data_IF_158659113387
#
_entry.id   IF_158659113387
#
_cell.length_a   1.000
_cell.length_b   1.000
_cell.length_c   1.000
_cell.angle_alpha   90.00
_cell.angle_beta   90.00
_cell.angle_gamma   90.00
#
_symmetry.space_group_name_H-M   'P 1'
#
loop_
_entity.id
_entity.type
_entity.pdbx_description
1 polymer ?
#
# COMPACT_ATOMS: atom_id res chain seq x y z
N UNK A 1 -0.96 52.84 11.52
CA UNK A 1 -1.33 51.95 12.56
C UNK A 1 -2.35 52.45 13.90
N UNK A 2 -2.88 53.70 14.23
CA UNK A 2 -3.84 54.28 15.21
C UNK A 2 -5.13 53.97 14.19
N UNK A 3 -5.28 54.23 13.16
CA UNK A 3 -7.18 54.48 12.47
C UNK A 3 -7.44 52.79 12.09
N UNK A 4 -6.67 52.09 12.00
CA UNK A 4 -6.47 50.71 11.56
C UNK A 4 -6.73 49.40 13.27
N UNK A 5 -6.63 50.00 14.48
CA UNK A 5 -6.42 49.27 15.77
C UNK A 5 -8.30 50.28 16.19
N UNK A 6 -8.58 51.51 16.36
CA UNK A 6 -9.86 52.25 16.44
C UNK A 6 -11.11 51.35 15.34
N UNK A 7 -11.05 50.88 14.22
CA UNK A 7 -11.48 50.72 13.42
C UNK A 7 -12.06 48.82 14.06
N UNK A 8 -11.32 48.48 14.31
CA UNK A 8 -11.00 46.59 15.11
C UNK A 8 -11.20 46.91 15.88
N UNK A 9 -11.18 48.07 17.63
CA UNK A 9 -11.96 48.61 18.96
C UNK A 9 -13.43 47.98 18.28
N UNK A 10 -13.56 49.01 17.35
CA UNK A 10 -15.36 49.82 17.01
C UNK A 10 -15.88 48.52 16.49
N UNK A 11 -15.04 47.53 15.52
CA UNK A 11 -15.95 46.51 15.19
C UNK A 11 -15.96 45.28 16.38
N UNK A 12 -15.35 45.23 17.20
CA UNK A 12 -15.26 43.83 18.23
C UNK A 12 -16.02 44.58 19.15
N UNK A 13 -17.04 45.86 19.67
CA UNK A 13 -17.91 46.54 20.61
C UNK A 13 -19.18 45.92 19.46
N UNK A 14 -19.28 46.69 18.92
CA UNK A 14 -20.67 45.78 17.93
C UNK A 14 -20.97 44.31 17.33
N UNK A 15 -19.91 43.47 17.73
CA UNK A 15 -19.90 42.03 17.49
C UNK A 15 -20.24 41.29 18.77
N UNK A 16 -20.03 42.14 20.25
CA UNK A 16 -20.09 41.96 21.41
C UNK A 16 -21.53 42.48 21.95
N UNK A 17 -21.96 42.92 21.31
CA UNK A 17 -22.98 43.92 21.62
C UNK A 17 -24.27 42.63 20.90
N UNK A 18 -24.23 42.48 19.45
CA UNK A 18 -24.50 41.36 18.78
C UNK A 18 -25.29 39.93 19.52
N UNK A 19 -24.15 39.05 19.78
CA UNK A 19 -23.77 38.20 20.83
C UNK A 19 -24.35 38.57 21.96
N UNK A 20 -24.22 39.33 22.41
CA UNK A 20 -24.42 39.77 23.89
C UNK A 20 -26.35 39.73 23.76
N UNK A 21 -26.58 40.04 23.03
CA UNK A 21 -28.30 40.28 22.84
C UNK A 21 -29.06 38.75 22.38
N UNK A 22 -28.32 38.25 21.69
CA UNK A 22 -29.06 36.37 21.65
C UNK A 22 -28.87 36.00 22.70
N UNK A 23 -27.83 36.26 23.86
CA UNK A 23 -27.17 35.56 25.35
C UNK A 23 -28.57 36.37 25.97
N UNK A 24 -29.25 37.39 25.99
CA UNK A 24 -30.25 38.16 26.94
C UNK A 24 -31.67 37.75 26.56
N UNK A 25 -31.95 36.54 25.65
CA UNK A 25 -33.19 36.05 25.35
C UNK A 25 -33.40 35.06 26.51
N UNK A 26 -33.56 34.97 27.35
CA UNK A 26 -33.63 34.34 28.72
C UNK A 26 -34.75 33.44 28.71
N UNK A 27 -35.53 33.31 27.60
CA UNK A 27 -36.62 32.14 27.91
C UNK A 27 -36.55 31.31 26.27
N UNK A 28 -35.67 31.68 25.47
CA UNK A 28 -35.38 30.89 23.62
C UNK A 28 -34.83 29.60 24.26
N UNK A 29 -34.96 28.57 23.56
CA UNK A 29 -34.14 27.49 23.22
C UNK A 29 -32.98 27.54 22.75
N UNK A 30 -31.78 26.74 22.20
CA UNK A 30 -30.60 26.87 21.76
C UNK A 30 -30.59 26.78 20.32
N UNK A 31 -31.99 25.98 19.68
CA UNK A 31 -32.34 26.18 18.53
C UNK A 31 -32.49 27.63 17.82
N UNK A 32 -33.45 28.10 18.92
CA UNK A 32 -34.37 29.78 18.81
C UNK A 32 -33.19 30.53 18.64
N UNK A 33 -31.62 30.47 19.75
CA UNK A 33 -30.70 31.06 19.58
C UNK A 33 -29.63 31.22 17.85
N UNK A 34 -29.88 29.79 17.48
CA UNK A 34 -28.90 29.28 16.66
C UNK A 34 -30.05 30.33 15.31
N UNK A 35 -31.06 30.49 15.42
CA UNK A 35 -31.78 30.73 14.26
C UNK A 35 -31.57 32.04 13.73
N UNK A 36 -31.37 32.87 15.42
CA UNK A 36 -31.24 34.07 15.16
C UNK A 36 -30.34 34.61 14.86
N UNK A 37 -29.48 34.16 15.29
CA UNK A 37 -27.41 34.55 14.99
C UNK A 37 -27.06 33.63 13.42
N UNK A 38 -28.08 32.89 12.92
CA UNK A 38 -27.67 32.32 11.42
C UNK A 38 -28.60 33.97 10.64
N UNK A 39 -29.47 33.92 10.80
CA UNK A 39 -30.55 34.95 10.15
C UNK A 39 -29.32 36.70 10.18
N UNK A 40 -28.49 37.14 11.39
CA UNK A 40 -28.13 38.53 11.65
C UNK A 40 -26.48 37.88 10.52
N UNK A 41 -25.94 36.38 10.39
CA UNK A 41 -24.87 36.37 9.97
C UNK A 41 -25.61 36.43 8.26
N UNK A 42 -26.40 35.69 7.84
CA UNK A 42 -26.59 35.95 6.31
C UNK A 42 -27.02 37.26 5.88
N UNK A 43 -27.78 38.44 7.03
CA UNK A 43 -27.65 39.76 6.57
C UNK A 43 -26.37 40.53 6.34
N UNK A 44 -24.99 39.64 7.15
CA UNK A 44 -23.79 40.41 6.90
C UNK A 44 -23.06 39.47 5.94
N UNK A 45 -23.08 38.54 5.41
CA UNK A 45 -22.82 38.01 4.16
C UNK A 45 -23.46 38.65 3.10
N UNK A 46 -24.84 38.74 3.11
CA UNK A 46 -25.60 39.36 1.88
C UNK A 46 -24.54 40.75 1.61
N UNK A 47 -24.46 41.35 2.42
CA UNK A 47 -23.82 42.63 2.41
C UNK A 47 -22.19 42.46 2.36
N UNK A 48 -21.43 41.48 2.04
CA UNK A 48 -20.28 40.82 1.84
C UNK A 48 -19.22 41.39 3.30
N UNK A 49 -19.98 41.57 4.64
CA UNK A 49 -19.50 41.70 5.85
C UNK A 49 -19.16 40.19 6.64
N UNK A 50 -18.27 39.55 5.59
CA UNK A 50 -17.99 38.42 6.24
C UNK A 50 -16.87 38.34 7.42
N UNK A 51 -16.11 39.49 7.94
CA UNK A 51 -15.84 39.45 9.39
C UNK A 51 -16.47 39.37 10.15
N UNK A 52 -17.66 40.45 10.10
CA UNK A 52 -18.88 40.31 11.10
C UNK A 52 -19.55 39.08 11.48
N UNK A 53 -19.62 38.59 10.08
CA UNK A 53 -21.06 37.02 10.16
C UNK A 53 -19.85 35.76 10.96
N UNK A 54 -18.31 35.63 10.87
CA UNK A 54 -17.77 34.72 11.42
C UNK A 54 -18.41 34.74 12.82
N UNK A 55 -17.81 35.56 13.95
CA UNK A 55 -18.31 34.80 14.62
C UNK A 55 -19.92 34.75 15.73
N UNK A 56 -20.84 35.52 14.50
CA UNK A 56 -22.03 34.71 14.52
C UNK A 56 -22.02 33.42 14.16
N UNK A 57 -21.86 33.50 13.19
CA UNK A 57 -21.78 31.28 13.15
C UNK A 57 -21.35 30.59 13.75
N UNK A 58 -19.41 31.20 13.90
CA UNK A 58 -19.16 30.22 14.98
C UNK A 58 -19.86 30.14 16.70
N UNK A 59 -20.47 31.28 17.00
CA UNK A 59 -21.65 31.06 18.44
C UNK A 59 -22.81 30.15 18.03
N UNK A 60 -23.20 30.35 16.99
CA UNK A 60 -24.53 29.74 16.30
C UNK A 60 -24.61 28.24 16.49
N UNK A 61 -23.03 27.65 16.06
CA UNK A 61 -22.43 26.39 15.94
C UNK A 61 -22.19 25.95 17.02
N UNK A 62 -22.00 26.50 18.32
CA UNK A 62 -21.35 26.41 19.13
C UNK A 62 -22.93 25.83 20.63
N UNK A 63 -23.83 26.03 20.20
CA UNK A 63 -25.14 25.98 20.76
C UNK A 63 -25.48 24.17 20.62
N UNK A 64 -24.68 23.58 19.67
CA UNK A 64 -25.16 22.24 19.18
C UNK A 64 -26.94 21.95 18.99
N UNK A 65 -27.40 22.74 18.73
CA UNK A 65 -28.97 22.17 18.38
C UNK A 65 -29.29 22.47 16.83
N UNK A 66 -30.58 22.12 16.25
CA UNK A 66 -31.48 21.72 15.63
C UNK A 66 -30.78 22.60 13.94
N UNK A 67 -30.02 23.95 14.23
CA UNK A 67 -29.53 24.45 13.11
C UNK A 67 -27.57 24.60 13.27
N UNK A 68 -27.65 23.97 13.51
CA UNK A 68 -25.68 23.64 13.82
C UNK A 68 -25.26 23.07 12.30
N UNK A 69 -26.16 22.27 11.77
CA UNK A 69 -25.06 21.92 10.13
C UNK A 69 -25.89 23.23 9.53
N UNK A 70 -26.39 23.97 9.81
CA UNK A 70 -26.64 25.23 8.53
C UNK A 70 -25.66 26.57 9.12
N UNK A 71 -25.93 26.32 10.41
CA UNK A 71 -24.62 27.83 10.84
C UNK A 71 -23.00 27.08 10.20
N UNK A 72 -22.65 25.61 10.43
CA UNK A 72 -21.55 25.37 10.17
C UNK A 72 -21.43 25.72 8.21
N UNK A 73 -22.25 25.11 7.62
CA UNK A 73 -21.78 25.31 6.18
C UNK A 73 -22.01 26.64 5.88
N UNK A 74 -22.62 27.56 6.23
CA UNK A 74 -22.36 29.05 6.37
C UNK A 74 -20.97 29.51 6.31
N UNK A 75 -20.65 29.24 7.89
CA UNK A 75 -19.10 29.07 8.02
C UNK A 75 -17.97 28.75 7.34
N UNK A 76 -17.98 27.61 7.09
CA UNK A 76 -17.48 27.39 5.66
C UNK A 76 -17.44 28.25 4.39
N UNK A 77 -18.77 28.30 4.09
CA UNK A 77 -18.61 29.39 2.87
C UNK A 77 -17.95 30.42 3.06
N UNK A 78 -18.18 31.11 4.46
CA UNK A 78 -17.75 32.35 5.01
C UNK A 78 -15.86 32.12 4.82
N UNK A 79 -15.45 31.49 5.33
CA UNK A 79 -13.98 31.26 5.45
C UNK A 79 -13.55 30.74 4.37
N UNK A 80 -14.22 30.36 3.14
CA UNK A 80 -13.33 30.31 1.77
C UNK A 80 -13.58 31.36 0.98
N UNK A 81 -14.78 32.29 1.38
CA UNK A 81 -14.41 33.81 0.99
C UNK A 81 -13.25 34.37 1.73
N UNK A 82 -13.13 34.21 2.82
CA UNK A 82 -12.31 35.30 3.09
C UNK A 82 -10.99 35.00 2.84
N UNK A 83 -10.59 33.57 2.60
CA UNK A 83 -9.22 33.15 1.98
C UNK A 83 -8.77 33.66 0.15
N UNK A 84 -10.29 33.57 -0.01
CA UNK A 84 -10.29 33.87 -1.49
C UNK A 84 -9.59 35.17 -1.49
N UNK A 85 -10.11 36.28 -0.90
CA UNK A 85 -9.98 37.58 -0.61
C UNK A 85 -8.76 38.40 0.15
N UNK A 86 -8.56 37.74 1.05
CA UNK A 86 -7.06 37.76 2.36
C UNK A 86 -6.58 36.77 2.18
N UNK A 87 -6.05 36.06 0.94
CA UNK A 87 -4.74 34.69 1.25
C UNK A 87 -4.29 34.17 2.71
N UNK A 88 -4.99 34.58 3.41
CA UNK A 88 -4.77 34.74 4.81
C UNK A 88 -4.60 32.88 5.26
N UNK A 89 -3.87 31.83 5.18
CA UNK A 89 -4.27 30.32 5.50
C UNK A 89 -4.82 30.19 6.83
N UNK A 90 -5.03 31.12 7.82
CA UNK A 90 -5.82 30.83 9.51
C UNK A 90 -7.38 30.47 8.70
N UNK A 91 -7.97 31.09 7.40
CA UNK A 91 -9.25 30.73 6.86
C UNK A 91 -9.59 29.59 6.14
N UNK A 92 -8.49 29.08 5.18
CA UNK A 92 -8.28 27.76 5.15
C UNK A 92 -8.21 26.76 6.14
N UNK A 93 -7.41 27.22 7.12
CA UNK A 93 -7.43 26.05 8.34
C UNK A 93 -8.41 25.79 8.78
N UNK A 94 -9.47 27.21 9.03
CA UNK A 94 -10.67 27.45 9.55
C UNK A 94 -11.72 26.47 9.20
N UNK A 95 -11.93 26.22 7.70
CA UNK A 95 -12.40 25.59 6.99
C UNK A 95 -12.21 24.38 6.76
N UNK A 96 -11.02 23.22 6.98
CA UNK A 96 -10.92 22.08 7.24
C UNK A 96 -11.23 21.87 8.73
N UNK A 97 -11.35 22.75 9.74
CA UNK A 97 -11.68 22.37 11.09
C UNK A 97 -13.29 22.04 10.79
N UNK A 98 -13.62 22.77 10.49
CA UNK A 98 -15.50 22.36 10.11
C UNK A 98 -15.16 21.57 9.69
N UNK A 99 -14.88 20.62 8.70
CA UNK A 99 -15.19 19.98 7.82
C UNK A 99 -14.58 18.40 8.41
N UNK A 100 -13.36 18.48 9.37
CA UNK A 100 -13.76 17.45 9.84
C UNK A 100 -13.76 17.30 11.49
N UNK A 101 -14.78 18.26 12.00
CA UNK A 101 -15.83 18.18 13.00
C UNK A 101 -17.29 17.55 12.25
N UNK A 102 -17.57 17.79 10.85
CA UNK A 102 -18.81 17.56 10.38
C UNK A 102 -17.97 15.80 10.28
N UNK A 103 -17.02 15.42 9.72
CA UNK A 103 -16.87 14.09 9.08
C UNK A 103 -16.78 13.18 10.34
N UNK A 104 -16.37 13.92 11.63
CA UNK A 104 -16.24 13.15 12.78
C UNK A 104 -17.59 12.34 12.93
N UNK A 105 -18.56 13.39 13.46
CA UNK A 105 -20.22 12.81 13.85
C UNK A 105 -20.70 11.70 13.15
N UNK A 106 -21.22 10.81 13.81
CA UNK A 106 -21.53 9.44 13.69
C UNK A 106 -22.56 9.54 12.71
N UNK A 107 -23.27 10.83 12.55
CA UNK A 107 -24.18 11.12 11.48
C UNK A 107 -23.85 11.82 10.49
N UNK A 108 -22.16 11.40 10.07
CA UNK A 108 -21.41 12.45 9.02
C UNK A 108 -21.89 11.28 7.76
N UNK A 109 -22.69 12.23 6.92
CA UNK A 109 -22.71 11.78 5.37
C UNK A 109 -22.02 11.63 4.38
N UNK A 110 -22.29 10.72 3.20
CA UNK A 110 -20.89 11.02 2.17
C UNK A 110 -20.24 12.22 1.74
N UNK A 111 -21.41 13.33 1.28
CA UNK A 111 -21.55 14.38 0.76
C UNK A 111 -20.17 15.33 1.36
N UNK A 112 -20.41 15.05 2.93
CA UNK A 112 -19.03 16.15 3.31
C UNK A 112 -17.81 15.41 3.40
N UNK A 113 -17.59 14.07 3.22
CA UNK A 113 -16.18 13.11 2.61
C UNK A 113 -16.03 13.89 1.48
N UNK A 114 -17.07 13.71 0.43
CA UNK A 114 -16.78 14.52 -0.95
C UNK A 114 -16.07 15.58 -0.82
N UNK A 115 -16.80 16.57 -0.58
CA UNK A 115 -16.52 18.15 -0.26
C UNK A 115 -14.95 18.18 0.23
N UNK A 116 -14.69 17.60 1.42
CA UNK A 116 -13.52 17.54 2.05
C UNK A 116 -12.19 17.11 0.70
N UNK A 117 -12.48 15.57 0.48
CA UNK A 117 -11.73 15.33 -0.44
C UNK A 117 -11.87 16.21 -1.94
N UNK A 118 -12.62 17.08 -2.55
CA UNK A 118 -12.69 17.89 -3.62
C UNK A 118 -11.80 19.05 -2.83
N UNK A 119 -11.94 19.74 -2.41
CA UNK A 119 -11.37 20.76 -1.12
C UNK A 119 -9.51 19.93 -1.52
N UNK A 120 -9.00 19.02 -0.67
CA UNK A 120 -7.97 19.02 -0.62
C UNK A 120 -7.52 18.45 -2.27
N UNK A 121 -7.71 17.57 -2.83
CA UNK A 121 -7.53 17.75 -4.87
C UNK A 121 -7.68 19.07 -5.53
N UNK A 122 -8.61 20.24 -5.10
CA UNK A 122 -8.18 21.53 -5.53
C UNK A 122 -7.04 22.29 -4.98
N UNK A 123 -6.41 21.79 -4.10
CA UNK A 123 -5.18 22.30 -3.52
C UNK A 123 -3.68 21.30 -3.95
N UNK A 124 -4.80 20.79 -5.09
CA UNK A 124 -2.87 19.44 -5.40
C UNK A 124 -2.63 18.23 -4.29
N UNK A 125 -3.53 18.28 -3.13
CA UNK A 125 -2.99 17.53 -2.05
C UNK A 125 -3.99 16.30 -2.61
N UNK A 126 -3.76 14.67 -3.22
CA UNK A 126 -3.90 14.19 -2.91
C UNK A 126 -4.13 12.86 -2.41
N UNK A 127 -2.75 12.87 -1.51
CA UNK A 127 -2.53 11.91 -0.28
C UNK A 127 -4.29 11.76 0.27
N UNK A 128 -4.05 13.58 1.35
CA UNK A 128 -4.81 14.07 1.97
C UNK A 128 -6.16 13.86 1.41
N UNK A 129 -6.63 14.30 0.49
CA UNK A 129 -7.96 13.54 -0.57
C UNK A 129 -8.33 11.94 -0.37
N UNK A 130 -7.21 11.28 -0.40
CA UNK A 130 -7.35 9.98 -0.45
C UNK A 130 -7.85 9.17 1.01
N UNK A 131 -7.10 9.94 1.62
CA UNK A 131 -7.23 9.69 3.58
C UNK A 131 -8.76 9.83 3.62
N UNK A 132 -9.30 11.33 3.05
CA UNK A 132 -10.68 11.50 3.48
C UNK A 132 -11.44 10.25 2.84
N UNK A 133 -11.35 10.44 1.52
CA UNK A 133 -12.14 9.37 0.66
C UNK A 133 -12.07 7.88 1.09
N UNK A 134 -10.98 7.47 1.92
CA UNK A 134 -10.54 5.92 2.57
C UNK A 134 -11.52 6.32 3.44
N UNK A 135 -11.72 7.41 4.56
CA UNK A 135 -12.40 7.39 5.78
C UNK A 135 -13.93 7.57 5.43
N UNK A 136 -14.04 7.94 4.26
CA UNK A 136 -15.60 8.01 4.27
C UNK A 136 -16.68 6.76 3.44
N UNK A 137 -15.81 5.87 2.99
CA UNK A 137 -15.80 4.58 2.42
C UNK A 137 -16.24 4.13 3.34
N UNK A 138 -15.10 3.75 4.23
CA UNK A 138 -15.26 2.83 5.57
C UNK A 138 -16.63 3.28 6.66
N UNK A 139 -17.05 5.21 6.37
CA UNK A 139 -17.66 5.22 7.70
C UNK A 139 -18.96 5.01 6.64
N UNK A 140 -19.09 5.31 5.57
CA UNK A 140 -20.55 5.61 4.88
C UNK A 140 -20.96 4.03 3.70
N UNK A 141 -19.76 3.28 3.53
CA UNK A 141 -20.31 2.19 2.93
C UNK A 141 -20.66 2.72 1.13
N UNK A 142 -20.57 4.34 0.90
CA UNK A 142 -21.15 5.03 -0.43
C UNK A 142 -20.20 4.40 -1.54
N UNK A 143 -20.77 3.93 -2.48
CA UNK A 143 -20.11 3.60 -4.04
C UNK A 143 -19.56 4.95 -4.87
N UNK A 144 -19.92 5.65 -4.19
CA UNK A 144 -19.84 7.31 -5.13
C UNK A 144 -18.65 7.96 -4.79
N UNK A 145 -18.38 7.52 -3.19
CA UNK A 145 -16.71 7.71 -2.44
C UNK A 145 -15.65 6.35 -2.94
N UNK A 146 -16.37 5.34 -3.04
CA UNK A 146 -15.50 4.33 -3.70
C UNK A 146 -15.20 4.66 -4.99
N UNK A 147 -16.03 4.86 -6.10
CA UNK A 147 -15.56 5.29 -7.03
C UNK A 147 -14.69 6.25 -7.50
N UNK A 148 -14.70 7.64 -6.79
CA UNK A 148 -13.76 8.69 -6.81
C UNK A 148 -12.56 8.20 -5.81
N UNK A 149 -12.57 7.11 -4.74
CA UNK A 149 -11.43 7.14 -4.30
C UNK A 149 -10.32 6.27 -5.50
N UNK A 150 -10.92 5.08 -6.17
CA UNK A 150 -10.64 4.01 -7.51
C UNK A 150 -10.21 4.77 -8.29
N UNK A 151 -10.73 5.97 -8.08
CA UNK A 151 -9.95 6.51 -9.72
C UNK A 151 -8.65 7.30 -9.54
N UNK A 152 -9.12 7.92 -8.13
CA UNK A 152 -7.73 8.65 -8.02
C UNK A 152 -6.24 7.52 -7.33
N UNK A 153 -6.30 6.42 -6.69
CA UNK A 153 -5.45 6.01 -5.89
C UNK A 153 -4.45 5.70 -6.42
N UNK A 154 -4.04 5.18 -7.91
CA UNK A 154 -3.33 4.82 -8.50
C UNK A 154 -2.50 5.56 -9.20
N UNK A 155 -2.33 6.79 -8.76
CA UNK A 155 -1.49 7.71 -8.66
C UNK A 155 -0.20 7.36 -8.25
N UNK A 156 1.13 7.61 -8.99
CA UNK A 156 2.77 6.91 -8.39
C UNK A 156 3.54 8.03 -8.45
N UNK A 157 4.47 8.04 -7.42
CA UNK A 157 5.91 8.56 -7.75
C UNK A 157 7.12 7.91 -8.38
N UNK A 158 7.88 8.61 -9.25
CA UNK A 158 9.02 7.64 -9.28
C UNK A 158 10.39 8.14 -8.64
N UNK A 159 10.54 7.01 -7.71
CA UNK A 159 11.77 7.05 -6.57
C UNK A 159 13.24 7.42 -7.40
N UNK A 160 14.16 8.16 -6.80
CA UNK A 160 15.16 8.37 -7.43
C UNK A 160 16.43 7.26 -7.39
N UNK A 161 16.43 6.57 -6.68
CA UNK A 161 17.80 5.55 -6.57
C UNK A 161 16.82 4.66 -7.78
N UNK A 162 18.24 4.07 -7.99
CA UNK A 162 18.86 3.19 -9.22
C UNK A 162 19.73 1.84 -8.66
N UNK A 163 19.53 0.86 -9.64
CA UNK A 163 19.77 -0.09 -9.12
C UNK A 163 20.29 -1.07 -10.50
N UNK A 164 21.20 -1.42 -10.40
CA UNK A 164 21.47 -2.72 -11.37
C UNK A 164 20.44 -4.09 -11.89
N UNK A 165 20.42 -4.55 -10.21
CA UNK A 165 19.05 -5.38 -10.39
C UNK A 165 18.52 -5.29 -9.05
N UNK A 166 17.15 -6.09 -8.90
CA UNK A 166 16.21 -5.87 -7.74
C UNK A 166 15.84 -7.16 -7.62
N UNK A 167 15.15 -7.25 -6.47
CA UNK A 167 13.76 -8.81 -6.30
C UNK A 167 12.56 -8.17 -6.14
N UNK A 168 11.81 -9.06 -5.62
CA UNK A 168 10.95 -8.98 -5.27
C UNK A 168 10.65 -8.72 -3.83
N UNK A 169 9.77 -7.65 -3.26
CA UNK A 169 9.50 -7.45 -1.57
C UNK A 169 9.42 -8.73 -0.86
N UNK A 170 9.98 -9.23 0.43
CA UNK A 170 9.95 -10.00 1.14
C UNK A 170 10.06 -8.96 2.78
N UNK A 171 8.71 -9.70 3.21
CA UNK A 171 8.94 -8.49 4.94
C UNK A 171 9.52 -6.93 5.00
N UNK A 172 8.91 -6.21 3.95
CA UNK A 172 9.60 -4.85 3.72
C UNK A 172 10.40 -4.53 3.60
N UNK A 173 11.67 -5.53 2.65
CA UNK A 173 13.19 -5.41 2.46
C UNK A 173 13.26 -5.77 0.82
N UNK A 174 13.67 -5.50 0.31
CA UNK A 174 14.22 -5.79 -1.18
C UNK A 174 15.87 -6.08 -1.33
N UNK A 175 16.11 -7.04 -2.12
CA UNK A 175 17.53 -7.31 -2.26
C UNK A 175 17.60 -6.57 -3.76
N UNK A 176 18.85 -5.51 -3.71
CA UNK A 176 19.66 -4.62 -4.25
C UNK A 176 20.73 -4.68 -4.89
N UNK A 177 20.74 -4.51 -5.90
CA UNK A 177 22.71 -4.53 -6.47
C UNK A 177 22.84 -3.50 -7.22
N UNK A 178 24.01 -2.86 -6.50
CA UNK A 178 24.77 -1.83 -7.07
C UNK A 178 26.28 -1.92 -7.15
N UNK A 179 26.90 -1.14 -8.00
CA UNK A 179 28.45 -1.65 -7.95
C UNK A 179 28.95 -2.88 -8.02
N UNK A 180 27.94 -3.75 -8.56
CA UNK A 180 28.50 -5.46 -8.39
C UNK A 180 28.32 -6.03 -6.99
N UNK A 181 27.75 -5.40 -5.85
CA UNK A 181 27.19 -5.79 -4.64
C UNK A 181 26.00 -5.78 -4.23
N UNK A 182 25.44 -7.09 -3.08
CA UNK A 182 24.10 -6.54 -3.05
C UNK A 182 24.06 -6.04 -1.18
N UNK A 183 22.93 -5.39 -1.30
CA UNK A 183 22.48 -4.71 0.02
C UNK A 183 21.07 -5.06 -0.13
N UNK A 184 20.23 -4.17 0.50
CA UNK A 184 18.81 -3.97 1.11
C UNK A 184 18.06 -2.83 0.81
N UNK A 185 17.24 -3.27 0.58
CA UNK A 185 16.68 -1.52 0.21
C UNK A 185 15.09 -1.86 0.75
N UNK A 186 14.50 -0.66 2.02
CA UNK A 186 13.24 -0.93 1.91
C UNK A 186 12.34 -0.66 0.42
N UNK A 187 10.75 -0.59 0.71
CA UNK A 187 10.11 -0.90 -0.65
C UNK A 187 10.20 0.33 -1.14
N UNK A 188 10.79 1.82 -0.87
CA UNK A 188 10.40 2.76 -1.30
C UNK A 188 12.02 2.77 -2.19
N UNK A 189 12.51 2.02 -2.00
CA UNK A 189 13.96 1.88 -2.64
C UNK A 189 14.85 2.58 -1.76
N UNK A 190 14.86 2.85 -0.69
CA UNK A 190 15.93 3.74 -0.16
C UNK A 190 17.10 2.25 0.83
N UNK A 191 17.98 2.34 0.88
CA UNK A 191 18.66 1.67 1.56
C UNK A 191 18.86 1.44 2.82
N UNK A 192 18.16 0.50 3.15
CA UNK A 192 18.15 -0.13 4.71
C UNK A 192 19.82 -1.22 5.41
N UNK A 193 20.04 -1.67 4.17
CA UNK A 193 21.92 -2.28 3.89
C UNK A 193 22.50 -1.99 3.20
N UNK A 194 23.90 -1.29 3.31
CA UNK A 194 24.53 -0.90 2.04
C UNK A 194 24.86 -2.15 1.51
N UNK A 195 25.04 -1.78 0.04
CA UNK A 195 25.32 -2.71 -1.02
C UNK A 195 27.00 -2.85 -0.96
N UNK A 196 27.48 -4.20 0.01
CA UNK A 196 28.63 -4.56 0.45
C UNK A 196 28.71 -6.12 0.29
N UNK A 197 27.68 -6.85 -0.06
CA UNK A 197 28.07 -7.82 0.16
C UNK A 197 27.91 -8.72 -1.74
N UNK A 198 28.96 -10.16 -1.78
CA UNK A 198 28.85 -10.95 -2.73
C UNK A 198 27.46 -11.54 -2.88
N UNK A 199 26.60 -11.52 -1.88
CA UNK A 199 25.22 -12.48 -1.71
C UNK A 199 24.67 -12.21 -0.39
N UNK A 200 23.36 -11.70 -0.83
CA UNK A 200 22.49 -11.23 0.65
C UNK A 200 21.23 -12.21 0.79
N UNK A 201 20.69 -12.94 1.43
CA UNK A 201 19.65 -13.23 1.66
C UNK A 201 18.29 -12.35 2.10
N UNK A 202 17.15 -12.25 1.57
CA UNK A 202 15.82 -11.79 2.38
C UNK A 202 15.64 -12.05 3.83
N UNK A 203 15.38 -11.18 4.99
CA UNK A 203 15.52 -10.86 5.89
C UNK A 203 13.54 -11.77 6.63
N UNK A 204 14.15 -12.64 7.38
CA UNK A 204 13.05 -13.24 8.48
C UNK A 204 13.09 -13.25 10.09
N UNK A 205 12.17 -12.63 10.52
CA UNK A 205 11.94 -11.73 11.84
C UNK A 205 12.82 -10.73 11.41
N UNK A 206 14.44 -10.70 12.06
CA UNK A 206 15.11 -9.69 12.28
C UNK A 206 16.77 -9.83 11.82
N UNK A 207 16.87 -10.54 11.24
CA UNK A 207 18.19 -11.39 10.81
C UNK A 207 18.17 -11.62 8.75
N UNK A 208 19.33 -11.22 8.55
CA UNK A 208 19.82 -12.13 6.93
C UNK A 208 21.11 -12.69 7.11
N UNK A 209 21.27 -13.59 5.87
CA UNK A 209 22.68 -14.19 5.71
C UNK A 209 23.15 -13.37 4.36
N UNK A 210 24.89 -13.52 4.80
CA UNK A 210 25.13 -12.54 3.72
C UNK A 210 26.24 -13.37 3.74
N UNK A 211 26.97 -13.46 1.97
CA UNK A 211 28.58 -13.92 2.03
C UNK A 211 29.08 -12.57 1.49
N UNK A 212 30.20 -12.56 2.58
CA UNK A 212 31.74 -11.86 2.04
C UNK A 212 32.93 -12.20 1.73
N UNK A 213 33.75 -12.25 0.85
CA UNK A 213 35.27 -12.35 0.49
C UNK A 213 35.02 -13.78 0.94
N UNK A 214 33.87 -14.79 0.38
CA UNK A 214 33.94 -16.10 0.66
C UNK A 214 33.21 -16.97 1.88
N UNK A 215 33.20 -15.97 3.10
CA UNK A 215 32.66 -16.39 4.39
C UNK A 215 31.02 -15.73 4.87
N UNK A 216 30.34 -17.20 4.86
CA UNK A 216 28.85 -17.04 5.28
C UNK A 216 28.90 -16.30 6.40
N UNK A 217 27.46 -15.45 6.74
CA UNK A 217 27.47 -15.55 8.42
C UNK A 217 26.29 -14.43 8.54
N UNK A 218 25.58 -14.53 9.17
CA UNK A 218 24.33 -13.89 9.73
C UNK A 218 24.41 -12.02 10.11
N UNK A 219 23.91 -11.46 9.74
CA UNK A 219 23.42 -10.02 10.24
C UNK A 219 22.31 -10.14 10.74
N UNK A 220 22.27 -8.67 11.95
CA UNK A 220 21.31 -7.73 12.02
C UNK A 220 20.43 -7.10 11.32
N UNK A 221 19.69 -6.17 11.66
CA UNK A 221 18.50 -4.80 11.01
C UNK A 221 19.97 -4.23 11.06
N UNK A 222 20.25 -3.75 11.67
CA UNK A 222 21.51 -2.80 11.59
C UNK A 222 23.32 -3.39 11.54
N UNK A 223 22.47 -4.38 10.18
CA UNK A 223 24.26 -4.80 9.55
C UNK A 223 25.23 -5.13 10.24
N UNK A 224 24.95 -5.67 11.86
CA UNK A 224 25.81 -5.85 12.93
C UNK A 224 25.74 -7.59 12.24
N UNK A 225 27.52 -7.86 12.16
CA UNK A 225 27.62 -9.97 12.24
C UNK A 225 26.89 -10.11 13.81
N UNK A 226 26.31 -11.21 13.25
CA UNK A 226 25.66 -12.00 14.43
C UNK A 226 26.34 -13.11 15.20
N UNK A 227 26.88 -14.19 13.89
CA UNK A 227 26.54 -15.43 13.93
C UNK A 227 28.15 -16.17 12.90
N UNK A 228 28.79 -16.53 13.45
CA UNK A 228 29.74 -17.54 12.34
C UNK A 228 28.87 -18.68 12.30
N UNK A 229 28.57 -19.49 11.21
CA UNK A 229 28.31 -20.85 11.02
C UNK A 229 29.67 -21.82 11.30
N UNK A 230 29.69 -22.85 12.02
CA UNK A 230 30.64 -23.23 11.74
C UNK A 230 30.86 -24.78 10.88
N UNK A 231 30.19 -24.60 9.91
CA UNK A 231 29.89 -25.27 8.91
C UNK A 231 30.50 -24.81 7.56
N UNK A 232 31.63 -25.36 6.77
CA UNK A 232 31.85 -24.81 5.28
C UNK A 232 30.30 -24.81 4.03
N UNK A 233 29.67 -23.39 3.78
CA UNK A 233 28.81 -23.58 3.10
C UNK A 233 28.95 -22.79 2.25
N UNK A 234 28.83 -23.77 1.08
CA UNK A 234 28.91 -23.45 -0.31
C UNK A 234 28.08 -22.34 -0.96
N UNK A 235 26.34 -22.37 -0.71
CA UNK A 235 25.85 -21.60 -1.47
C UNK A 235 24.82 -21.31 0.02
N UNK A 236 23.97 -20.70 -0.21
CA UNK A 236 22.76 -20.45 0.47
C UNK A 236 21.37 -19.37 0.03
N UNK A 237 20.06 -19.76 0.11
CA UNK A 237 18.78 -19.47 -0.38
C UNK A 237 18.40 -18.30 0.23
N UNK A 238 17.16 -17.97 0.14
CA UNK A 238 16.48 -16.89 0.78
C UNK A 238 15.81 -17.23 2.20
N UNK A 239 15.93 -16.50 2.92
CA UNK A 239 15.64 -16.70 4.60
C UNK A 239 14.20 -16.35 4.91
N UNK A 240 13.29 -17.07 5.22
CA UNK A 240 11.92 -17.52 5.13
C UNK A 240 10.92 -18.45 5.89
N UNK A 241 10.24 -17.48 6.75
CA UNK A 241 9.58 -18.62 8.17
C UNK A 241 10.62 -18.89 8.86
N UNK A 242 11.62 -18.24 9.44
CA UNK A 242 12.70 -18.15 10.22
C UNK A 242 13.48 -19.70 10.11
N UNK A 243 13.74 -20.34 8.51
CA UNK A 243 14.37 -20.95 7.77
C UNK A 243 14.84 -20.62 6.52
N UNK A 244 16.28 -21.62 6.46
CA UNK A 244 17.25 -21.11 5.31
C UNK A 244 18.09 -22.19 4.77
N UNK A 245 17.34 -22.50 3.23
CA UNK A 245 18.18 -23.68 2.32
C UNK A 245 19.64 -23.04 2.78
N UNK A 246 20.71 -23.61 2.85
CA UNK A 246 22.09 -23.57 3.07
C UNK A 246 22.72 -25.20 2.01
N UNK A 247 23.14 -24.61 1.62
CA UNK A 247 23.88 -25.78 0.62
C UNK A 247 25.83 -26.33 1.01
N UNK A 248 25.61 -27.68 1.68
CA UNK A 248 26.77 -28.23 2.24
C UNK A 248 27.28 -29.26 1.07
N UNK A 249 28.57 -29.34 0.65
CA UNK A 249 28.90 -29.82 -0.60
C UNK A 249 28.30 -29.64 -1.51
N UNK A 250 27.79 -30.71 -1.97
CA UNK A 250 26.33 -31.33 -3.46
C UNK A 250 25.02 -31.00 -2.91
N UNK A 251 24.99 -31.22 -1.48
CA UNK A 251 23.35 -31.36 -0.99
C UNK A 251 23.09 -29.79 -0.37
N UNK A 252 21.52 -29.60 -0.40
CA UNK A 252 20.81 -28.87 -0.11
C UNK A 252 20.08 -29.49 1.23
N UNK A 253 20.28 -28.71 2.61
CA UNK A 253 19.64 -29.03 3.81
C UNK A 253 19.07 -27.44 4.53
N UNK A 254 17.78 -27.73 5.15
CA UNK A 254 17.45 -27.08 6.44
C UNK A 254 17.88 -26.70 7.41
N UNK A 255 18.90 -24.92 7.63
CA UNK A 255 18.84 -24.83 8.88
C UNK A 255 17.80 -23.61 9.50
N UNK A 256 17.44 -23.72 10.52
CA UNK A 256 16.63 -22.67 11.73
C UNK A 256 17.23 -21.42 12.20
N UNK A 257 16.22 -20.16 12.40
CA UNK A 257 16.82 -18.81 13.14
C UNK A 257 17.55 -19.16 13.87
N UNK A 258 18.07 -20.17 14.59
CA UNK A 258 19.08 -20.61 15.60
C UNK A 258 20.24 -20.84 14.81
N UNK A 259 20.51 -21.32 13.55
CA UNK A 259 21.42 -22.13 13.05
C UNK A 259 21.81 -23.07 12.79
N UNK A 260 20.73 -23.88 13.30
CA UNK A 260 20.90 -25.44 13.60
C UNK A 260 20.37 -25.98 12.33
N UNK A 261 21.61 -27.42 12.14
CA UNK A 261 21.24 -27.65 10.42
C UNK A 261 20.49 -28.80 10.52
N UNK A 262 19.13 -29.09 9.97
CA UNK A 262 18.78 -30.07 10.10
C UNK A 262 19.32 -31.49 9.22
N UNK A 263 19.44 -32.70 9.77
CA UNK A 263 19.79 -33.80 8.86
C UNK A 263 19.35 -34.81 7.30
N UNK A 264 17.93 -33.55 7.00
CA UNK A 264 17.41 -33.85 6.08
C UNK A 264 17.75 -33.59 4.79
N UNK A 265 18.32 -34.15 3.60
CA UNK A 265 18.92 -33.32 2.52
C UNK A 265 18.22 -33.22 1.24
N UNK A 266 18.38 -32.70 0.50
CA UNK A 266 17.83 -32.43 -0.91
C UNK A 266 18.52 -32.38 -1.78
N UNK A 267 18.39 -32.51 -3.09
CA UNK A 267 19.17 -31.80 -4.42
C UNK A 267 18.85 -30.28 -4.61
N UNK A 268 17.69 -30.01 -4.42
CA UNK A 268 17.26 -28.47 -4.31
C UNK A 268 16.42 -28.18 -3.31
N UNK A 269 16.36 -27.00 -2.72
CA UNK A 269 15.30 -26.68 -1.90
C UNK A 269 15.05 -25.02 -2.08
N UNK A 270 13.65 -24.42 -2.63
CA UNK A 270 13.30 -23.31 -2.20
C UNK A 270 13.49 -22.49 -1.19
N UNK A 271 12.78 -21.31 -0.90
CA UNK A 271 12.20 -20.43 -0.38
C UNK A 271 11.22 -20.76 0.81
N UNK A 272 11.01 -20.57 2.03
CA UNK A 272 9.84 -21.28 3.30
C UNK A 272 8.81 -19.84 2.74
N UNK A 273 7.86 -20.09 2.54
CA UNK A 273 6.53 -19.38 2.71
C UNK A 273 4.96 -20.07 2.99
N UNK A 274 4.44 -19.17 4.55
CA UNK A 274 3.78 -19.91 4.90
C UNK A 274 3.40 -21.35 5.17
N UNK A 275 4.71 -21.59 5.86
CA UNK A 275 5.25 -22.95 6.45
C UNK A 275 5.73 -24.15 5.60
N UNK A 276 5.86 -23.36 4.30
CA UNK A 276 6.08 -24.45 3.44
C UNK A 276 7.44 -24.19 2.28
N UNK A 277 8.17 -25.06 1.68
CA UNK A 277 8.94 -25.32 0.34
C UNK A 277 8.80 -26.07 -0.77
N UNK A 278 9.17 -25.58 -2.18
CA UNK A 278 9.33 -26.43 -3.11
C UNK A 278 10.84 -27.37 -2.97
N UNK A 279 10.82 -28.11 -2.70
CA UNK A 279 11.74 -29.62 -2.62
C UNK A 279 12.00 -30.28 -3.63
N UNK A 280 13.46 -30.92 -4.04
CA UNK A 280 13.44 -32.00 -5.08
C UNK A 280 14.14 -32.80 -4.35
N UNK A 281 13.93 -34.20 -4.56
CA UNK A 281 14.34 -35.13 -3.97
C UNK A 281 14.28 -36.23 -5.13
N UNK A 282 15.41 -37.10 -4.98
CA UNK A 282 14.81 -38.49 -6.28
C UNK A 282 14.40 -37.87 -7.87
N UNK A 283 15.08 -36.99 -8.30
CA UNK A 283 14.97 -36.06 -9.28
C UNK A 283 13.52 -35.19 -9.65
N UNK A 284 13.06 -35.88 -8.46
CA UNK A 284 11.33 -34.97 -8.31
C UNK A 284 11.24 -34.04 -7.60
N UNK A 285 10.52 -32.84 -7.74
CA UNK A 285 9.87 -32.20 -6.97
C UNK A 285 8.48 -31.98 -6.18
N UNK A 286 8.21 -31.77 -4.82
CA UNK A 286 7.36 -31.64 -3.96
C UNK A 286 7.50 -30.55 -3.71
N UNK A 287 6.44 -30.46 -2.03
CA UNK A 287 6.24 -29.10 -1.31
C UNK A 287 6.52 -29.73 0.14
N UNK A 288 7.11 -29.23 0.78
CA UNK A 288 7.54 -30.02 2.23
C UNK A 288 7.19 -28.60 3.25
N UNK A 289 6.70 -29.27 4.82
CA UNK A 289 7.05 -28.29 5.68
C UNK A 289 8.54 -28.76 6.91
N UNK A 290 8.48 -29.66 7.11
CA UNK A 290 9.92 -30.38 7.70
C UNK A 290 10.74 -31.44 7.34
N UNK A 291 10.59 -31.96 5.93
CA UNK A 291 11.70 -32.49 5.20
C UNK A 291 11.00 -34.35 5.27
N UNK A 292 10.24 -34.75 6.49
CA UNK A 292 9.59 -35.89 6.31
C UNK A 292 7.49 -35.57 6.40
N UNK A 293 7.31 -34.75 6.15
CA UNK A 293 6.08 -34.38 6.23
C UNK A 293 5.47 -33.67 4.37
N UNK A 294 5.52 -34.39 3.46
CA UNK A 294 5.29 -33.67 2.58
C UNK A 294 3.74 -33.47 2.23
N UNK A 295 3.33 -32.11 1.95
CA UNK A 295 2.00 -31.72 1.47
C UNK A 295 1.66 -32.17 0.23
N UNK A 296 2.88 -32.11 -0.51
CA UNK A 296 3.11 -32.50 -2.25
C UNK A 296 3.85 -33.48 -2.06
N UNK A 297 3.45 -35.25 -2.73
CA UNK A 297 4.68 -35.48 -2.87
C UNK A 297 5.57 -35.07 -3.86
N UNK A 298 6.95 -35.29 -3.60
CA UNK A 298 7.67 -35.68 -4.63
C UNK A 298 7.91 -36.33 -5.99
N UNK A 299 6.72 -35.75 -6.90
CA UNK A 299 6.46 -36.76 -7.93
C UNK A 299 6.31 -35.96 -9.59
N UNK A 300 6.75 -34.48 -9.37
CA UNK A 300 6.72 -33.35 -10.60
C UNK A 300 7.85 -32.94 -11.08
N UNK A 301 8.11 -32.92 -12.63
CA UNK A 301 9.08 -32.38 -12.73
C UNK A 301 9.43 -31.07 -12.65
N UNK A 302 8.38 -30.42 -11.91
CA UNK A 302 8.62 -28.52 -11.10
C UNK A 302 7.71 -28.55 -10.12
N UNK A 303 7.91 -27.67 -9.29
CA UNK A 303 7.31 -26.80 -8.33
C UNK A 303 7.47 -25.60 -9.12
N UNK A 304 6.32 -24.73 -9.46
CA UNK A 304 6.65 -23.41 -10.25
C UNK A 304 7.11 -22.48 -8.62
N UNK A 305 8.04 -21.99 -8.96
CA UNK A 305 8.27 -20.55 -7.62
C UNK A 305 8.22 -19.25 -8.36
N UNK A 306 8.33 -18.14 -7.26
CA UNK A 306 8.75 -16.95 -7.60
C UNK A 306 10.27 -16.62 -7.91
N UNK A 307 10.83 -15.56 -7.84
CA UNK A 307 12.02 -14.89 -8.18
C UNK A 307 13.02 -15.70 -6.62
N UNK A 308 12.12 -15.41 -5.48
CA UNK A 308 12.56 -15.80 -4.50
C UNK A 308 12.81 -16.93 -4.24
N UNK A 309 11.96 -17.94 -4.79
CA UNK A 309 11.61 -19.22 -4.18
C UNK A 309 10.53 -19.63 -3.59
N UNK A 310 9.96 -18.63 -3.41
CA UNK A 310 8.38 -19.01 -2.97
C UNK A 310 7.58 -19.77 -3.82
N UNK A 311 6.53 -20.58 -3.64
CA UNK A 311 5.28 -21.11 -4.13
C UNK A 311 4.31 -21.23 -3.53
N UNK A 312 4.09 -21.57 -1.97
CA UNK A 312 2.83 -21.83 -1.36
C UNK A 312 2.16 -20.35 -0.35
N UNK A 313 1.31 -20.72 -1.13
CA UNK A 313 0.25 -19.12 -1.09
C UNK A 313 -1.00 -19.63 -1.50
N UNK A 314 -2.58 -19.14 -0.29
CA UNK A 314 -3.74 -19.26 -0.61
C UNK A 314 -3.80 -21.09 -0.78
N UNK A 315 -3.14 -21.64 0.06
CA UNK A 315 -3.24 -23.02 0.12
C UNK A 315 -3.43 -24.42 -1.14
N UNK A 316 -2.52 -23.08 -2.09
CA UNK A 316 -2.27 -23.56 -3.36
C UNK A 316 -0.92 -23.62 -4.22
N UNK A 317 -0.12 -24.30 -4.82
CA UNK A 317 1.05 -24.12 -5.57
C UNK A 317 0.42 -24.75 -7.19
N UNK A 318 1.99 -24.24 -8.20
CA UNK A 318 1.39 -24.63 -9.32
C UNK A 318 2.56 -25.89 -9.49
N UNK A 319 2.24 -27.02 -10.00
CA UNK A 319 3.64 -28.05 -10.60
C UNK A 319 3.15 -28.63 -12.12
N UNK A 320 4.50 -28.34 -12.67
CA UNK A 320 4.27 -29.14 -13.64
C UNK A 320 4.65 -30.76 -14.17
N UNK A 321 4.01 -30.96 -14.74
CA UNK A 321 4.32 -32.32 -15.30
C UNK A 321 4.04 -33.01 -16.45
N UNK A 322 4.87 -33.75 -17.37
CA UNK A 322 5.14 -34.30 -18.44
C UNK A 322 4.75 -32.26 -19.30
N UNK A 323 5.68 -31.47 -19.72
CA UNK A 323 5.19 -30.48 -20.04
C UNK A 323 3.94 -29.49 -19.65
N UNK A 324 2.94 -29.83 -18.89
CA UNK A 324 2.01 -29.19 -18.89
C UNK A 324 1.85 -28.46 -17.16
N UNK A 325 1.74 -27.72 -17.02
CA UNK A 325 1.30 -26.88 -15.46
C UNK A 325 -0.04 -27.30 -14.84
N UNK A 326 -0.23 -27.60 -13.87
CA UNK A 326 -0.90 -28.02 -13.17
C UNK A 326 -1.72 -27.01 -11.58
N UNK A 327 -3.05 -26.61 -11.34
CA UNK A 327 -2.78 -25.82 -10.12
C UNK A 327 -3.09 -26.93 -8.98
N UNK A 328 -2.69 -26.83 -7.68
CA UNK A 328 -2.71 -27.81 -6.77
C UNK A 328 -2.96 -27.09 -5.64
N UNK A 329 -4.32 -27.13 -5.01
CA UNK A 329 -5.26 -26.80 -3.93
C UNK A 329 -5.11 -27.77 -2.51
N UNK A 330 -4.94 -27.68 -1.34
CA UNK A 330 -5.28 -28.25 -0.69
C UNK A 330 -4.91 -29.90 -0.61
N UNK A 331 -3.61 -29.57 -1.64
CA UNK A 331 -2.79 -31.36 -2.40
C UNK A 331 -3.32 -31.62 -3.01
N UNK A 332 -4.62 -30.89 -3.36
CA UNK A 332 -5.14 -32.05 -4.73
C UNK A 332 -4.82 -31.09 -5.97
N UNK A 333 -4.49 -32.12 -7.13
CA UNK A 333 -4.33 -31.50 -8.32
C UNK A 333 -5.96 -30.78 -9.29
N UNK A 334 -5.87 -29.80 -9.68
CA UNK A 334 -6.98 -29.76 -10.56
C UNK A 334 -6.79 -30.40 -12.14
N UNK A 335 -7.94 -30.61 -12.83
CA UNK A 335 -7.99 -31.29 -13.97
C UNK A 335 -7.48 -29.97 -15.34
N UNK A 336 -8.20 -28.82 -14.77
CA UNK A 336 -7.08 -28.12 -15.81
C UNK A 336 -5.53 -28.01 -16.07
N UNK A 337 -5.55 -27.99 -17.40
CA UNK A 337 -3.82 -27.65 -17.48
C UNK A 337 -3.52 -26.26 -18.05
N UNK A 338 -2.18 -26.09 -17.82
CA UNK A 338 -1.96 -24.73 -18.51
C UNK A 338 -0.52 -24.81 -19.32
N UNK A 339 0.23 -23.52 -19.65
CA UNK A 339 1.15 -24.01 -20.44
C UNK A 339 2.57 -23.14 -19.46
N UNK A 340 2.44 -22.51 -18.71
CA UNK A 340 2.97 -21.88 -17.49
C UNK A 340 1.98 -20.90 -16.53
N UNK A 341 2.77 -20.99 -15.48
CA UNK A 341 2.38 -19.99 -14.36
C UNK A 341 3.07 -19.66 -13.64
N UNK A 342 2.76 -18.19 -12.68
CA UNK A 342 3.16 -17.79 -11.37
C UNK A 342 2.44 -17.69 -10.35
N UNK A 343 3.56 -18.14 -9.40
CA UNK A 343 2.30 -18.81 -8.00
C UNK A 343 1.15 -17.67 -7.22
N UNK A 344 0.28 -18.41 -6.49
CA UNK A 344 -0.08 -17.07 -5.91
C UNK A 344 0.80 -16.37 -4.92
N UNK A 345 -0.37 -15.30 -5.08
CA UNK A 345 0.66 -14.05 -3.15
C UNK A 345 -0.26 -14.22 -2.67
N UNK A 346 0.22 -13.48 -1.04
CA UNK A 346 -0.57 -13.29 0.01
C UNK A 346 -2.27 -13.44 -0.47
N UNK A 347 -2.98 -12.95 -1.79
CA UNK A 347 -4.41 -12.40 -1.80
C UNK A 347 -3.97 -12.25 -3.14
N UNK A 348 -5.23 -11.90 -3.66
CA UNK A 348 -5.40 -12.02 -5.31
C UNK A 348 -5.45 -13.02 -6.25
N UNK A 349 -5.09 -12.92 -7.72
CA UNK A 349 -5.08 -13.67 -8.60
C UNK A 349 -3.82 -14.63 -9.14
N UNK A 350 -3.82 -15.56 -9.48
CA UNK A 350 -2.89 -15.99 -9.83
C UNK A 350 -2.89 -15.85 -11.12
N UNK A 351 -1.25 -15.49 -12.13
CA UNK A 351 -1.44 -15.44 -13.37
C UNK A 351 -1.06 -16.30 -14.14
N UNK A 352 -1.93 -16.94 -15.33
CA UNK A 352 -1.74 -18.77 -15.94
C UNK A 352 -1.79 -18.28 -17.42
N UNK A 353 -0.24 -19.29 -18.03
CA UNK A 353 -0.46 -18.89 -19.48
C UNK A 353 -1.13 -19.93 -19.84
N UNK A 354 -2.49 -19.29 -20.94
CA UNK A 354 -2.99 -20.33 -21.98
C UNK A 354 -3.24 -19.70 -23.65
N UNK A 355 -2.97 -20.83 -24.04
CA UNK A 355 -3.26 -20.25 -25.64
C UNK A 355 -2.44 -19.06 -25.90
N UNK A 356 -0.78 -19.19 -25.12
CA UNK A 356 -0.15 -18.52 -25.67
C UNK A 356 -0.07 -16.72 -25.10
N UNK A 357 -0.91 -17.16 -24.21
CA UNK A 357 -1.42 -15.36 -23.59
C UNK A 357 -1.47 -15.64 -21.81
N UNK A 358 -1.30 -14.59 -21.23
CA UNK A 358 -1.56 -15.09 -19.72
C UNK A 358 -3.13 -14.29 -19.45
N UNK A 359 -3.55 -14.74 -18.31
CA UNK A 359 -4.89 -14.11 -17.73
C UNK A 359 -4.50 -14.79 -16.46
N UNK A 360 -5.53 -14.67 -15.76
CA UNK A 360 -6.07 -14.26 -14.06
C UNK A 360 -7.04 -15.15 -13.83
N UNK A 361 -6.79 -16.35 -12.70
CA UNK A 361 -7.67 -17.49 -12.06
C UNK A 361 -7.41 -17.41 -10.95
N UNK A 362 -8.47 -17.33 -10.07
CA UNK A 362 -8.48 -17.61 -8.32
C UNK A 362 -8.28 -19.10 -8.11
N UNK A 363 -8.23 -19.68 -7.10
CA UNK A 363 -7.60 -20.46 -6.39
C UNK A 363 -8.59 -21.90 -7.08
N UNK A 364 -10.24 -21.70 -7.44
CA UNK A 364 -10.81 -22.58 -7.98
C UNK A 364 -10.66 -23.07 -9.16
N UNK A 365 -9.87 -21.96 -10.06
CA UNK A 365 -9.30 -21.77 -11.45
C UNK A 365 -10.13 -21.18 -12.41
N UNK A 366 -10.71 -20.55 -11.47
CA UNK A 366 -11.80 -20.04 -12.47
C UNK A 366 -11.36 -18.54 -13.18
N UNK A 367 -11.41 -18.06 -14.58
CA UNK A 367 -11.00 -16.54 -14.92
C UNK A 367 -11.54 -15.86 -14.27
N UNK A 368 -11.36 -14.68 -14.00
CA UNK A 368 -11.53 -13.65 -13.77
C UNK A 368 -12.32 -12.74 -14.52
N UNK A 369 -12.03 -12.19 -15.20
CA UNK A 369 -11.91 -11.09 -16.29
C UNK A 369 -11.56 -11.93 -17.85
N UNK A 370 -11.99 -11.32 -18.94
CA UNK A 370 -11.28 -11.66 -19.76
C UNK A 370 -10.77 -11.32 -20.93
N UNK A 371 -9.98 -10.15 -20.63
CA UNK A 371 -8.65 -9.33 -20.74
C UNK A 371 -7.77 -10.46 -20.66
N UNK A 372 -6.84 -10.11 -21.69
CA UNK A 372 -5.58 -11.09 -21.80
C UNK A 372 -3.95 -10.21 -22.50
N UNK A 373 -3.35 -10.88 -21.63
CA UNK A 373 -1.62 -10.13 -21.56
C UNK A 373 -0.37 -10.58 -22.43
N UNK A 374 0.58 -10.18 -23.09
CA UNK A 374 1.51 -10.80 -23.77
C UNK A 374 2.85 -11.73 -22.35
N UNK A 375 2.57 -10.92 -21.36
CA UNK A 375 3.16 -11.49 -20.22
C UNK A 375 2.11 -11.09 -18.84
N UNK A 376 2.35 -11.39 -17.82
CA UNK A 376 2.07 -10.92 -16.39
C UNK A 376 2.27 -12.19 -15.37
N UNK A 377 2.41 -10.54 -14.07
CA UNK A 377 2.81 -11.12 -12.72
C UNK A 377 1.24 -11.42 -11.85
N UNK A 378 1.41 -12.51 -11.04
CA UNK A 378 -0.28 -12.42 -9.96
C UNK A 378 -0.12 -11.59 -9.41
N UNK A 379 -1.27 -11.64 -9.59
CA UNK A 379 -2.16 -10.09 -8.14
C UNK A 379 -1.02 -10.16 -6.42
N UNK A 380 -0.46 -8.62 -6.39
CA UNK A 380 -0.27 -8.25 -4.92
C UNK A 380 -0.72 -7.09 -4.42
N UNK A 381 -1.14 -7.21 -3.52
CA UNK A 381 -1.77 -5.78 -2.92
C UNK A 381 -2.68 -5.15 -4.13
N UNK A 382 -3.53 -5.83 -4.42
CA UNK A 382 -4.46 -5.99 -5.46
C UNK A 382 -4.43 -4.98 -6.84
N UNK A 383 -2.91 -5.44 -6.75
CA UNK A 383 -2.38 -4.52 -8.21
C UNK A 383 -1.70 -5.82 -9.15
N UNK A 384 -1.81 -6.31 -10.39
CA UNK A 384 -0.97 -7.50 -11.18
C UNK A 384 -0.11 -6.51 -12.57
N UNK A 385 1.31 -6.86 -11.98
CA UNK A 385 2.40 -6.21 -13.22
C UNK A 385 1.79 -6.63 -14.51
N UNK A 386 1.63 -6.01 -15.51
CA UNK A 386 1.05 -6.93 -16.91
C UNK A 386 2.34 -6.46 -17.80
N UNK A 387 2.09 -6.97 -18.81
CA UNK A 387 2.96 -6.88 -19.92
C UNK A 387 1.53 -6.61 -21.33
N UNK A 388 2.09 -5.32 -22.00
CA UNK A 388 1.50 -4.91 -23.58
C UNK A 388 2.51 -4.66 -24.42
N UNK A 389 2.60 -5.31 -25.48
CA UNK A 389 3.77 -5.43 -26.67
C UNK A 389 5.40 -5.56 -26.01
N UNK A 390 5.81 -4.43 -25.68
CA UNK A 390 7.41 -4.39 -25.13
C UNK A 390 7.69 -3.88 -23.52
N UNK A 391 6.22 -3.21 -23.55
CA UNK A 391 6.35 -2.51 -21.94
C UNK A 391 5.24 -3.23 -20.69
N UNK A 392 5.86 -2.97 -19.84
CA UNK A 392 4.76 -3.20 -18.26
C UNK A 392 4.23 -1.62 -17.67
N UNK A 393 3.08 -2.13 -17.47
CA UNK A 393 2.17 -1.50 -16.68
C UNK A 393 1.51 -2.27 -15.66
N UNK A 394 0.14 -1.81 -15.27
CA UNK A 394 -0.36 -2.40 -13.89
C UNK A 394 -1.85 -2.46 -13.92
N UNK A 395 -2.68 -3.40 -14.02
CA UNK A 395 -3.93 -3.63 -13.29
C UNK A 395 -4.82 -3.89 -12.18
N UNK A 396 -5.74 -3.53 -11.66
CA UNK A 396 -6.58 -3.53 -10.84
C UNK A 396 -7.27 -4.83 -10.36
N UNK A 397 -7.88 -5.35 -9.51
CA UNK A 397 -8.74 -6.69 -9.32
C UNK A 397 -9.80 -6.95 -10.37
N UNK A 398 -10.45 -5.90 -10.58
CA UNK A 398 -11.28 -5.75 -11.91
C UNK A 398 -11.06 -6.04 -13.64
N UNK A 399 -9.56 -5.95 -13.53
CA UNK A 399 -9.15 -5.75 -14.84
C UNK A 399 -8.85 -4.76 -15.77
N UNK A 400 -8.80 -3.52 -15.09
CA UNK A 400 -8.46 -2.17 -15.82
C UNK A 400 -7.29 -1.74 -15.29
N UNK A 401 -6.71 -1.43 -16.75
CA UNK A 401 -5.44 -0.68 -16.69
C UNK A 401 -5.43 0.43 -15.55
N UNK A 402 -4.79 1.28 -14.94
CA UNK A 402 -4.53 1.60 -13.37
C UNK A 402 -3.00 2.70 -13.33
N UNK A 403 -1.93 1.78 -14.03
CA UNK A 403 -0.72 2.25 -14.42
C UNK A 403 -0.99 2.28 -15.80
N UNK A 404 -0.85 3.16 -16.84
CA UNK A 404 -0.32 2.86 -18.41
C UNK A 404 0.82 1.76 -18.79
N UNK A 405 1.28 0.81 -19.41
CA UNK A 405 2.53 0.16 -19.97
C UNK A 405 3.38 1.17 -20.50
N UNK A 406 4.35 1.62 -19.46
CA UNK A 406 5.61 2.38 -20.27
C UNK A 406 6.95 1.95 -19.30
N UNK A 407 7.27 0.82 -18.97
CA UNK A 407 8.35 0.63 -18.06
C UNK A 407 9.00 -0.70 -18.88
N UNK A 408 10.49 -0.70 -19.30
CA UNK A 408 10.76 -2.16 -20.17
C UNK A 408 10.74 -3.35 -18.77
N UNK A 409 10.13 -3.05 -17.73
CA UNK A 409 10.22 -4.10 -16.55
C UNK A 409 9.48 -3.90 -15.66
N UNK A 410 8.46 -4.47 -14.74
CA UNK A 410 7.88 -4.60 -13.73
C UNK A 410 7.93 -5.83 -12.42
N UNK A 411 7.82 -5.61 -11.79
CA UNK A 411 7.69 -6.33 -10.53
C UNK A 411 6.73 -6.39 -9.49
N UNK A 412 5.76 -7.21 -8.86
CA UNK A 412 4.89 -6.99 -7.87
C UNK A 412 4.51 -5.63 -7.19
N UNK A 413 3.62 -5.63 -6.37
CA UNK A 413 3.49 -4.32 -5.74
C UNK A 413 3.84 -4.93 -4.55
N UNK A 414 3.95 -4.20 -3.66
CA UNK A 414 4.45 -4.53 -1.92
C UNK A 414 4.48 -3.15 -1.41
N UNK A 415 4.21 -2.97 -0.42
CA UNK A 415 4.09 -2.19 0.80
C UNK A 415 4.01 -0.99 0.10
N UNK A 416 3.23 -0.39 -0.50
CA UNK A 416 2.35 0.35 -1.36
C UNK A 416 3.69 0.67 -2.83
N UNK A 417 4.51 -0.09 -2.76
CA UNK A 417 5.57 0.31 -3.86
C UNK A 417 5.63 -1.21 -4.77
N UNK A 418 6.25 -0.72 -5.74
CA UNK A 418 6.77 -1.97 -6.62
C UNK A 418 8.35 -1.35 -7.12
N UNK A 419 8.89 -2.46 -7.69
CA UNK A 419 10.12 -2.31 -8.67
C UNK A 419 9.81 -2.20 -9.60
N UNK A 420 9.97 -0.77 -10.80
CA UNK A 420 10.40 -1.10 -12.25
C UNK A 420 11.38 -0.85 -13.00
N UNK A 421 11.83 -1.18 -14.20
CA UNK A 421 12.96 -0.86 -15.40
C UNK A 421 12.84 -0.12 -15.96
N UNK A 422 13.37 1.49 -15.89
CA UNK A 422 13.66 2.50 -16.61
C UNK A 422 14.71 2.19 -17.52
N UNK A 423 15.44 3.42 -18.68
CA UNK A 423 16.40 3.49 -19.60
C UNK A 423 17.59 2.94 -18.25
N UNK A 424 17.82 4.10 -17.34
CA UNK A 424 18.87 4.04 -16.36
C UNK A 424 18.75 3.01 -15.40
N UNK A 425 17.97 1.50 -15.11
CA UNK A 425 17.82 0.81 -14.48
C UNK A 425 16.95 0.10 -13.77
N UNK A 426 16.98 -0.27 -12.53
CA UNK A 426 15.70 -0.74 -12.01
C UNK A 426 15.10 1.05 -10.64
N UNK A 427 14.42 1.22 -10.48
CA UNK A 427 13.73 1.91 -10.06
C UNK A 427 12.88 1.56 -9.13
N UNK A 428 12.06 2.39 -8.52
CA UNK A 428 10.82 1.98 -7.26
C UNK A 428 9.87 2.72 -7.50
N UNK A 429 8.35 2.83 -7.90
CA UNK A 429 7.05 3.71 -7.90
C UNK A 429 6.65 2.96 -6.65
N UNK A 430 6.04 4.26 -5.98
CA UNK A 430 5.47 4.36 -4.99
C UNK A 430 4.23 4.63 -4.75
N UNK A 431 2.94 4.21 -4.58
CA UNK A 431 1.37 4.94 -4.69
C UNK A 431 1.30 5.96 -3.44
N UNK A 432 0.55 7.21 -4.37
CA UNK A 432 0.94 8.49 -3.38
C UNK A 432 -0.02 8.05 -2.43
N UNK A 433 -0.89 7.47 -1.99
CA UNK A 433 -2.24 6.70 -1.20
C UNK A 433 -1.51 6.18 0.34
N UNK A 434 -0.23 5.62 -0.09
CA UNK A 434 0.71 5.34 1.16
C UNK A 434 2.20 6.92 1.52
N UNK A 435 2.17 7.61 1.08
CA UNK A 435 3.11 8.55 1.58
C UNK A 435 2.62 9.20 3.03
N UNK A 436 1.23 9.37 3.49
CA UNK A 436 1.41 10.04 4.80
C UNK A 436 1.54 9.05 5.76
N UNK A 437 1.25 7.42 5.17
CA UNK A 437 2.11 6.84 6.54
C UNK A 437 3.43 6.62 7.25
N UNK A 438 4.38 7.70 6.31
CA UNK A 438 5.76 7.75 6.65
C UNK A 438 6.02 9.20 7.49
N UNK A 439 4.83 9.99 7.54
CA UNK A 439 5.28 11.19 8.47
C UNK A 439 4.43 11.50 9.83
N UNK A 440 4.39 10.20 10.85
CA UNK A 440 3.66 10.69 11.80
C UNK A 440 4.93 10.19 12.50
#
# INVERSE_FOLDING_TARGET
MKKANRMLLGLGFVILLLISWAAALGSESDADKQSVLIRQAEEHITDKEYIVAVPLLEEAAGYNASHTLQAENLLKEVYLQLFKLSKQYVYSSNYSKVLEKQMGRSSATPEVFKEAAEYELGDNNLPAALAVLKQGVLKTGSEELTALYEENRYAVELGRSVYEEVTATSNGKIQVRREGLWGLANAAGNLVIPCEYDKISTFSTDRAFVKKDGEVYGIDNNNNRLILLHEEIADFGNFGNERIPLRIGEEWRRANGEFTIGSTAFEAIGMYSNGYAAAKVNGKWGVVDTGSEWLVPAEYDEIITDELGRSYFQNAVFASKSGAVYLIVDGKPLAEAYEDARPFSENGYAAVKKNGQWQFIDTEGKVQFGQTFDDAYSFSQHLAAVKVGEQWGYISLSGKVVIEPQYLGAKSFADGSAPVKTESGWQFITLLEYEEEVSL
#
